data_IF_131607413489
#
_entry.id   IF_131607413489
#
_cell.length_a   1.000
_cell.length_b   1.000
_cell.length_c   1.000
_cell.angle_alpha   90.00
_cell.angle_beta   90.00
_cell.angle_gamma   90.00
#
_symmetry.space_group_name_H-M   'P 1'
#
loop_
_entity.id
_entity.type
_entity.pdbx_description
1 polymer ?
#
# COMPACT_ATOMS: atom_id res chain seq x y z
N UNK A 1 8.56 -47.12 -15.36
CA UNK A 1 9.03 -45.57 -15.63
C UNK A 1 7.66 -44.92 -15.85
N UNK A 2 7.97 -43.79 -14.71
CA UNK A 2 6.82 -42.90 -14.45
C UNK A 2 6.71 -42.21 -15.54
N UNK A 3 5.64 -42.01 -16.08
CA UNK A 3 5.27 -40.98 -17.67
C UNK A 3 5.94 -39.54 -16.72
N UNK A 4 6.54 -38.89 -17.71
CA UNK A 4 7.04 -37.53 -17.31
C UNK A 4 5.76 -36.85 -17.23
N UNK A 5 5.39 -35.55 -16.51
CA UNK A 5 4.24 -34.52 -16.11
C UNK A 5 4.26 -33.94 -17.08
N UNK A 6 2.97 -33.84 -17.48
CA UNK A 6 2.38 -33.18 -18.83
C UNK A 6 2.94 -31.89 -18.92
N UNK A 7 3.27 -30.93 -17.88
CA UNK A 7 3.89 -29.98 -17.64
C UNK A 7 5.21 -29.75 -16.93
N UNK A 8 5.58 -29.00 -17.65
CA UNK A 8 7.20 -28.80 -17.20
C UNK A 8 6.79 -27.47 -16.22
N UNK A 9 7.79 -27.90 -15.06
CA UNK A 9 7.98 -27.03 -14.02
C UNK A 9 7.78 -25.91 -14.27
N UNK A 10 7.24 -24.73 -14.00
CA UNK A 10 7.14 -23.08 -14.15
C UNK A 10 8.70 -23.10 -13.14
N UNK A 11 9.32 -21.75 -14.03
CA UNK A 11 10.63 -21.35 -13.60
C UNK A 11 9.86 -19.96 -13.70
N UNK A 12 10.00 -19.16 -12.80
CA UNK A 12 10.16 -17.53 -12.80
C UNK A 12 11.28 -16.85 -12.82
N UNK A 13 11.91 -16.23 -13.55
CA UNK A 13 12.74 -15.62 -13.61
C UNK A 13 13.23 -14.11 -12.27
N UNK A 14 14.11 -14.06 -11.67
CA UNK A 14 14.09 -13.02 -10.85
C UNK A 14 14.27 -11.38 -11.74
N UNK A 15 13.78 -10.44 -11.23
CA UNK A 15 13.71 -9.21 -11.80
C UNK A 15 14.34 -8.17 -10.53
N UNK A 16 14.57 -7.37 -10.74
CA UNK A 16 14.84 -6.22 -10.04
C UNK A 16 13.31 -5.51 -10.39
N UNK A 17 12.48 -5.50 -9.36
CA UNK A 17 11.28 -5.16 -8.89
C UNK A 17 11.30 -3.52 -8.63
N UNK A 18 11.74 -2.37 -9.64
CA UNK A 18 11.65 -1.43 -9.18
C UNK A 18 10.28 -0.25 -9.82
N UNK A 19 9.27 -1.39 -9.65
CA UNK A 19 7.82 -0.57 -9.40
C UNK A 19 7.03 0.05 -8.47
N UNK A 20 6.15 0.68 -8.68
CA UNK A 20 5.03 0.94 -7.67
C UNK A 20 4.83 -0.30 -6.24
N UNK A 21 5.08 -1.35 -6.74
CA UNK A 21 4.72 -2.39 -6.04
C UNK A 21 4.52 -3.66 -6.71
N UNK A 22 3.96 -4.93 -6.37
CA UNK A 22 5.29 -5.88 -5.40
C UNK A 22 6.14 -5.60 -5.32
N UNK A 23 6.99 -4.85 -3.63
CA UNK A 23 8.07 -3.97 -3.38
C UNK A 23 9.29 -5.78 -3.50
N UNK A 24 10.19 -5.68 -3.18
CA UNK A 24 11.46 -6.72 -3.33
C UNK A 24 10.96 -6.97 -1.82
N UNK A 25 10.98 -8.23 -1.57
CA UNK A 25 10.84 -8.95 -0.13
C UNK A 25 12.37 -9.47 -0.04
N UNK A 26 12.42 -8.91 1.57
CA UNK A 26 13.71 -9.47 2.22
C UNK A 26 13.83 -10.78 2.01
N UNK A 27 15.07 -11.03 1.76
CA UNK A 27 15.35 -12.75 2.02
C UNK A 27 15.75 -13.47 2.83
N UNK A 28 15.45 -12.60 4.46
CA UNK A 28 15.32 -13.37 5.96
C UNK A 28 13.83 -13.36 5.71
N UNK A 29 13.02 -13.07 5.38
CA UNK A 29 11.56 -12.72 5.49
C UNK A 29 11.03 -14.26 4.19
N UNK A 30 11.83 -14.25 2.96
CA UNK A 30 12.08 -15.54 2.22
C UNK A 30 12.67 -16.61 3.04
N UNK A 31 13.34 -16.35 3.79
CA UNK A 31 14.40 -17.70 4.31
C UNK A 31 12.65 -17.97 5.57
N UNK A 32 12.38 -17.44 6.23
CA UNK A 32 11.53 -17.26 7.38
C UNK A 32 9.68 -17.99 6.75
N UNK A 33 9.48 -17.61 5.28
CA UNK A 33 8.72 -18.61 4.44
C UNK A 33 8.66 -19.45 4.35
N UNK A 34 9.87 -20.32 3.79
CA UNK A 34 10.17 -21.56 3.43
C UNK A 34 10.52 -22.08 4.38
N UNK A 35 11.54 -21.78 5.60
CA UNK A 35 12.21 -23.11 6.47
C UNK A 35 10.94 -22.86 7.76
N UNK A 36 9.27 -22.60 7.76
CA UNK A 36 8.72 -22.95 8.32
C UNK A 36 8.14 -24.27 7.92
N UNK A 37 8.07 -24.83 9.33
CA UNK A 37 7.81 -26.26 9.60
C UNK A 37 6.14 -26.63 9.08
N UNK A 38 5.81 -27.63 8.62
CA UNK A 38 4.31 -27.90 7.86
C UNK A 38 3.61 -28.05 9.84
N UNK A 39 2.78 -27.07 9.62
CA UNK A 39 2.14 -26.95 11.31
C UNK A 39 0.71 -26.96 10.81
N UNK A 40 -0.50 -27.43 11.32
CA UNK A 40 -1.88 -26.98 11.62
C UNK A 40 -2.14 -25.49 11.98
N UNK A 41 -2.89 -24.85 11.68
CA UNK A 41 -3.19 -23.61 12.05
C UNK A 41 -3.54 -23.40 13.07
N UNK A 42 -4.31 -24.17 13.88
CA UNK A 42 -4.08 -23.99 15.14
C UNK A 42 -3.25 -24.81 16.71
N UNK A 43 -2.10 -25.03 15.81
CA UNK A 43 -1.00 -25.74 16.37
C UNK A 43 -0.43 -24.40 17.63
N UNK A 44 0.10 -24.26 18.66
CA UNK A 44 0.03 -23.35 19.83
C UNK A 44 1.59 -22.32 18.89
N UNK A 45 2.13 -23.05 18.60
CA UNK A 45 3.32 -21.99 17.83
C UNK A 45 2.71 -21.08 16.95
N UNK A 46 1.76 -21.39 16.35
CA UNK A 46 1.45 -20.75 15.08
C UNK A 46 0.09 -19.34 15.71
N UNK A 47 -0.60 -20.05 16.38
CA UNK A 47 -1.64 -18.95 17.26
C UNK A 47 -0.58 -18.16 17.94
N UNK A 48 0.67 -18.48 18.66
CA UNK A 48 1.52 -17.74 19.61
C UNK A 48 1.94 -16.33 18.41
N UNK A 49 2.61 -16.46 17.21
CA UNK A 49 3.42 -16.07 16.34
C UNK A 49 2.25 -14.99 16.23
N UNK A 50 0.88 -15.36 15.54
CA UNK A 50 -0.29 -14.26 15.28
C UNK A 50 -0.33 -13.66 16.36
N UNK A 51 -0.45 -13.78 17.85
CA UNK A 51 -0.43 -12.60 18.67
C UNK A 51 1.00 -11.86 18.74
N UNK A 52 1.85 -12.36 18.71
CA UNK A 52 2.82 -11.56 18.30
C UNK A 52 2.94 -10.47 17.82
N UNK A 53 2.50 -11.55 16.62
CA UNK A 53 2.52 -9.96 15.00
C UNK A 53 1.23 -8.75 14.99
N UNK A 54 0.29 -9.24 16.01
CA UNK A 54 -0.66 -8.23 16.65
C UNK A 54 0.13 -6.98 17.24
N UNK A 55 1.12 -7.48 18.08
CA UNK A 55 1.71 -6.55 19.42
C UNK A 55 2.26 -5.76 18.29
N UNK A 56 2.96 -6.43 17.62
CA UNK A 56 4.19 -5.43 16.59
C UNK A 56 3.40 -4.60 15.54
N UNK A 57 2.86 -4.86 15.55
CA UNK A 57 1.47 -4.28 14.43
C UNK A 57 1.28 -2.87 14.93
N UNK A 58 0.80 -3.36 16.49
CA UNK A 58 0.25 -2.25 17.39
C UNK A 58 1.57 -0.76 17.72
N UNK A 59 2.44 -1.02 17.52
CA UNK A 59 4.31 -0.89 17.64
C UNK A 59 4.15 -0.10 15.85
N UNK A 60 4.16 -0.96 14.96
CA UNK A 60 4.43 -0.59 13.74
C UNK A 60 3.13 0.37 12.99
N UNK A 61 2.28 0.46 13.57
CA UNK A 61 1.31 1.47 13.32
C UNK A 61 1.37 2.74 14.35
N UNK A 62 1.54 2.53 15.43
CA UNK A 62 2.26 3.91 16.53
C UNK A 62 0.82 4.13 17.09
N UNK A 63 0.31 2.62 17.64
CA UNK A 63 -1.57 2.86 18.46
C UNK A 63 -1.35 1.90 19.27
N UNK A 64 -2.73 1.98 20.17
CA UNK A 64 -3.04 1.96 21.24
C UNK A 64 -4.76 0.60 20.60
N UNK A 65 -5.07 1.01 19.58
CA UNK A 65 -6.17 0.26 19.29
C UNK A 65 -5.87 -1.21 19.19
N UNK A 66 -6.91 -1.76 20.33
CA UNK A 66 -7.04 -3.17 20.65
C UNK A 66 -7.21 -3.82 19.31
N UNK A 67 -7.88 -3.55 18.26
CA UNK A 67 -8.65 -4.04 17.35
C UNK A 67 -7.73 -3.80 16.31
N UNK A 68 -6.49 -4.15 16.26
CA UNK A 68 -5.52 -4.34 15.30
C UNK A 68 -4.86 -5.28 14.69
N UNK A 69 -4.71 -6.28 13.60
CA UNK A 69 -4.27 -7.39 13.14
C UNK A 69 -4.07 -7.02 12.00
N UNK A 70 -3.70 -8.71 11.45
CA UNK A 70 -3.35 -9.20 9.78
C UNK A 70 -4.83 -9.51 9.08
N UNK A 71 -5.46 -9.45 8.03
CA UNK A 71 -6.09 -9.82 7.29
C UNK A 71 -5.49 -10.74 6.44
N UNK A 72 -6.15 -11.68 6.22
CA UNK A 72 -4.58 -12.73 5.20
C UNK A 72 -5.36 -12.02 4.01
N UNK A 73 -4.27 -11.96 2.75
CA UNK A 73 -4.43 -11.59 1.45
C UNK A 73 -3.73 -10.82 1.13
N UNK A 74 -3.96 -9.76 -0.06
CA UNK A 74 -3.09 -8.56 -0.41
C UNK A 74 -4.01 -7.42 0.53
N UNK A 75 -3.04 -5.73 0.04
CA UNK A 75 -4.23 -4.80 0.43
C UNK A 75 -5.49 -4.75 -0.10
N UNK A 76 -6.14 -5.40 -0.66
CA UNK A 76 -7.51 -5.39 -1.00
C UNK A 76 -8.00 -6.08 0.01
N UNK A 77 -7.58 -7.14 0.23
CA UNK A 77 -8.56 -7.79 1.61
C UNK A 77 -8.23 -7.25 3.11
N UNK A 78 -7.64 -6.50 2.91
CA UNK A 78 -7.50 -5.17 4.40
C UNK A 78 -8.66 -3.96 3.79
N UNK A 79 -8.50 -3.49 2.89
CA UNK A 79 -9.46 -2.74 2.70
C UNK A 79 -11.31 -3.22 2.25
N UNK A 80 -11.30 -4.38 1.63
CA UNK A 80 -12.08 -5.18 2.00
C UNK A 80 -12.82 -5.22 3.15
N UNK A 81 -12.16 -5.65 4.50
CA UNK A 81 -12.03 -5.70 5.95
C UNK A 81 -12.95 -4.09 6.36
N UNK A 82 -11.80 -3.58 6.13
CA UNK A 82 -12.18 -2.19 6.71
C UNK A 82 -13.73 -1.64 6.04
N UNK A 83 -13.80 -1.51 4.84
CA UNK A 83 -15.20 -1.00 4.07
C UNK A 83 -16.04 -1.82 4.62
N UNK A 84 -16.34 -2.89 4.92
CA UNK A 84 -17.22 -3.75 5.29
C UNK A 84 -18.01 -3.57 6.39
N UNK A 85 -17.80 -2.56 7.23
CA UNK A 85 -18.71 -2.17 7.82
C UNK A 85 -20.06 -0.55 7.55
N UNK A 86 -19.43 -0.32 5.93
CA UNK A 86 -20.38 0.34 4.91
C UNK A 86 -21.32 -0.57 4.86
N UNK A 87 -22.63 0.12 4.79
CA UNK A 87 -23.75 -0.52 4.73
C UNK A 87 -25.05 -0.13 3.64
N UNK A 88 -25.67 -0.36 2.58
CA UNK A 88 -26.41 -0.22 2.32
C UNK A 88 -26.87 0.92 2.14
N UNK A 89 -27.51 2.22 1.76
CA UNK A 89 -28.15 3.74 2.01
C UNK A 89 -26.72 4.03 2.74
N UNK A 90 -25.95 3.82 3.28
CA UNK A 90 -24.97 4.83 4.17
C UNK A 90 -24.02 5.93 3.54
N UNK A 91 -24.28 7.36 3.37
CA UNK A 91 -23.73 8.46 2.96
C UNK A 91 -22.31 8.17 3.16
N UNK A 92 -21.45 8.36 1.66
CA UNK A 92 -20.46 8.56 2.02
C UNK A 92 -19.78 9.35 0.85
N UNK A 93 -18.64 9.91 1.39
CA UNK A 93 -17.09 10.48 0.89
C UNK A 93 -16.40 10.02 0.07
N UNK A 94 -16.02 9.72 -0.65
CA UNK A 94 -14.57 9.22 -1.20
C UNK A 94 -14.04 9.86 -2.41
N UNK A 95 -12.23 10.62 -1.93
CA UNK A 95 -11.86 11.62 -2.30
C UNK A 95 -11.07 10.22 -3.63
N UNK A 96 -10.97 10.85 -4.80
CA UNK A 96 -10.48 9.92 -6.34
C UNK A 96 -9.14 11.41 -6.50
N UNK A 97 -7.89 10.87 -6.48
CA UNK A 97 -6.74 11.65 -7.26
C UNK A 97 -5.60 10.70 -8.05
N UNK A 98 -5.99 9.51 -8.49
CA UNK A 98 -5.80 8.64 -9.21
C UNK A 98 -6.42 6.86 -9.36
N UNK A 99 -5.53 6.11 -9.88
CA UNK A 99 -6.10 4.93 -10.26
C UNK A 99 -6.43 4.19 -8.66
N UNK A 100 -5.71 4.28 -8.01
CA UNK A 100 -6.48 3.15 -6.54
C UNK A 100 -7.36 3.84 -5.86
N UNK A 101 -7.60 5.04 -5.42
CA UNK A 101 -8.52 6.03 -4.92
C UNK A 101 -9.76 5.95 -5.97
N UNK A 102 -9.77 5.79 -7.21
CA UNK A 102 -10.81 5.22 -7.76
C UNK A 102 -11.20 4.07 -7.85
N UNK A 103 -10.38 3.12 -7.46
CA UNK A 103 -10.95 1.76 -7.21
C UNK A 103 -11.57 1.55 -5.98
N UNK A 104 -10.91 2.17 -4.92
CA UNK A 104 -11.75 2.29 -3.78
C UNK A 104 -12.94 3.25 -3.86
N UNK A 105 -13.12 4.02 -4.21
CA UNK A 105 -14.90 4.88 -4.82
C UNK A 105 -15.53 3.60 -5.00
N UNK A 106 -14.90 2.72 -6.11
CA UNK A 106 -15.91 1.89 -6.83
C UNK A 106 -16.30 0.89 -5.64
N UNK A 107 -15.71 0.28 -4.80
CA UNK A 107 -15.63 -0.22 -3.82
C UNK A 107 -16.66 0.01 -2.97
N UNK A 108 -16.00 1.39 -2.56
CA UNK A 108 -17.55 2.04 -1.48
C UNK A 108 -18.89 1.93 -1.84
N UNK A 109 -18.84 2.14 -3.40
CA UNK A 109 -19.63 2.30 -4.15
C UNK A 109 -20.72 0.79 -4.32
N UNK A 110 -20.31 0.00 -4.39
CA UNK A 110 -20.65 -1.16 -3.84
C UNK A 110 -21.39 -1.55 -3.23
N UNK A 111 -20.55 -1.49 -1.94
CA UNK A 111 -20.80 -1.31 -0.20
C UNK A 111 -21.85 -0.75 0.30
N UNK A 112 -22.48 0.21 -0.59
CA UNK A 112 -23.29 1.29 -0.18
C UNK A 112 -24.55 1.08 -0.86
N UNK A 113 -24.73 0.52 -1.73
CA UNK A 113 -25.29 0.48 -3.11
C UNK A 113 -26.64 -0.80 -2.47
N UNK A 114 -28.11 -0.04 -2.85
CA UNK A 114 -28.78 -1.25 -2.49
C UNK A 114 -29.18 -2.23 -3.31
N UNK A 115 -29.62 -3.40 -3.10
CA UNK A 115 -30.09 -4.51 -3.92
C UNK A 115 -30.33 -3.78 -5.93
N UNK A 116 -31.15 -3.11 -5.68
CA UNK A 116 -31.91 -2.46 -6.99
C UNK A 116 -30.73 -1.97 -7.91
N UNK A 117 -30.20 -1.06 -7.12
CA UNK A 117 -29.03 -0.34 -7.51
C UNK A 117 -27.75 -0.84 -8.09
N UNK A 118 -27.50 -2.19 -7.28
CA UNK A 118 -26.63 -3.58 -7.89
C UNK A 118 -27.07 -3.81 -9.14
N UNK A 119 -28.66 -4.25 -8.97
CA UNK A 119 -28.99 -4.97 -10.37
C UNK A 119 -29.34 -3.83 -11.67
N UNK A 120 -28.96 -2.75 -11.35
CA UNK A 120 -29.35 -1.96 -12.74
C UNK A 120 -27.39 -1.93 -13.28
N UNK A 121 -26.35 -2.03 -12.44
CA UNK A 121 -25.17 -1.94 -12.94
C UNK A 121 -24.38 -2.51 -11.96
N UNK A 122 -24.52 -4.05 -11.90
CA UNK A 122 -22.66 -4.86 -11.02
C UNK A 122 -21.92 -4.34 -10.92
N UNK A 123 -21.17 -3.89 -11.88
CA UNK A 123 -19.67 -3.39 -12.45
C UNK A 123 -19.25 -2.36 -11.92
N UNK A 124 -20.41 -1.49 -12.05
CA UNK A 124 -19.82 0.08 -11.48
C UNK A 124 -21.35 0.98 -10.93
N UNK A 125 -21.89 0.12 -10.27
CA UNK A 125 -23.05 1.33 -9.43
C UNK A 125 -22.73 2.47 -9.41
N UNK A 126 -24.22 2.94 -9.09
CA UNK A 126 -23.78 4.60 -9.19
C UNK A 126 -25.26 5.19 -7.94
N UNK A 127 -24.89 4.30 -6.58
CA UNK A 127 -25.99 4.75 -5.67
C UNK A 127 -25.73 6.36 -5.14
N UNK A 128 -27.16 6.86 -5.11
CA UNK A 128 -27.38 8.75 -4.73
C UNK A 128 -26.01 8.75 -3.46
N UNK A 129 -26.39 8.00 -2.70
CA UNK A 129 -25.86 8.04 -1.47
C UNK A 129 -24.23 7.87 -1.34
N UNK A 130 -23.35 7.79 -2.42
CA UNK A 130 -21.84 8.06 -2.07
C UNK A 130 -21.64 9.18 -3.39
N UNK A 131 -20.58 10.15 -2.55
CA UNK A 131 -20.26 11.31 -3.76
C UNK A 131 -19.20 10.88 -3.92
N UNK A 132 -18.12 11.00 -4.89
CA UNK A 132 -17.08 11.19 -5.16
C UNK A 132 -16.53 12.46 -5.33
N UNK A 133 -15.80 12.90 -4.88
CA UNK A 133 -14.20 14.33 -5.15
C UNK A 133 -13.70 13.92 -5.94
N UNK A 134 -13.13 14.17 -7.16
CA UNK A 134 -12.73 13.84 -8.43
C UNK A 134 -11.76 14.91 -8.25
N UNK A 135 -10.65 14.62 -8.04
CA UNK A 135 -9.05 15.63 -8.03
C UNK A 135 -8.61 15.81 -9.58
N UNK A 136 -8.14 16.51 -9.95
CA UNK A 136 -7.10 16.66 -11.35
C UNK A 136 -5.83 15.85 -11.21
N UNK A 137 -5.92 14.90 -12.10
CA UNK A 137 -4.09 14.68 -12.14
C UNK A 137 -3.08 15.19 -11.65
N UNK A 138 -2.15 14.17 -11.22
CA UNK A 138 -1.42 15.54 -10.29
C UNK A 138 -1.40 15.79 -8.85
N UNK A 139 -2.78 16.33 -8.59
CA UNK A 139 -3.26 17.57 -7.57
C UNK A 139 -3.49 16.35 -6.08
N UNK A 140 -2.77 16.75 -5.74
CA UNK A 140 -2.86 16.17 -4.14
C UNK A 140 -4.99 16.84 -3.42
N UNK A 141 -5.19 15.51 -2.53
CA UNK A 141 -6.38 16.47 -1.85
C UNK A 141 -5.69 16.72 -0.60
N UNK A 142 -6.27 18.14 -0.33
CA UNK A 142 -5.73 18.74 0.73
C UNK A 142 -6.82 18.95 1.77
N UNK A 143 -6.46 19.47 2.90
CA UNK A 143 -7.40 19.84 4.19
C UNK A 143 -8.50 20.35 3.60
N UNK A 144 -8.33 21.18 3.28
CA UNK A 144 -9.55 22.48 2.40
C UNK A 144 -10.20 21.97 1.72
N UNK A 145 -9.82 21.05 0.66
CA UNK A 145 -10.84 20.38 -0.02
C UNK A 145 -11.69 18.89 0.55
N UNK A 146 -11.18 18.58 1.70
CA UNK A 146 -11.52 18.09 2.50
C UNK A 146 -13.30 18.39 3.80
N UNK A 147 -12.71 19.53 3.63
CA UNK A 147 -12.95 20.55 4.90
C UNK A 147 -14.59 20.46 4.10
N UNK A 148 -14.53 21.22 2.73
CA UNK A 148 -15.57 21.94 2.09
C UNK A 148 -16.64 20.80 1.89
N UNK A 149 -15.83 19.62 1.21
CA UNK A 149 -17.08 18.19 0.63
C UNK A 149 -17.64 17.84 2.31
N UNK A 150 -17.06 17.51 2.99
CA UNK A 150 -17.66 17.48 4.19
C UNK A 150 -18.42 18.47 4.78
N UNK A 151 -18.64 19.47 5.02
CA UNK A 151 -19.36 20.67 5.13
C UNK A 151 -20.60 20.48 4.24
N UNK A 152 -20.31 20.18 3.04
CA UNK A 152 -21.50 20.43 2.00
C UNK A 152 -22.19 18.88 2.55
N UNK A 153 -21.94 17.75 2.20
CA UNK A 153 -22.37 16.67 2.24
C UNK A 153 -23.10 15.99 3.31
N UNK A 154 -22.10 15.85 4.50
CA UNK A 154 -22.20 15.45 5.78
C UNK A 154 -22.72 14.15 5.98
N UNK A 155 -21.42 13.30 5.43
CA UNK A 155 -21.42 11.76 5.42
C UNK A 155 -21.19 10.96 6.54
N UNK A 156 -21.77 9.94 6.71
CA UNK A 156 -21.22 9.06 8.20
C UNK A 156 -20.41 8.62 7.83
N UNK A 157 -19.97 8.16 6.48
CA UNK A 157 -18.22 7.73 6.23
C UNK A 157 -17.29 8.64 5.21
N UNK A 158 -16.43 9.00 5.44
CA UNK A 158 -15.46 9.80 4.76
C UNK A 158 -14.08 8.80 4.39
N UNK A 159 -14.27 8.84 3.06
CA UNK A 159 -12.68 7.93 2.84
C UNK A 159 -11.51 8.47 1.92
N UNK A 160 -10.45 8.30 2.04
CA UNK A 160 -8.91 9.15 1.53
C UNK A 160 -8.40 8.01 1.26
N UNK A 161 -7.40 7.65 0.16
CA UNK A 161 -6.04 7.08 -0.07
C UNK A 161 -4.80 8.02 0.87
N UNK A 162 -4.11 7.81 1.76
CA UNK A 162 -3.15 8.40 2.27
C UNK A 162 -2.56 9.07 1.01
N UNK A 163 -1.70 7.47 0.31
CA UNK A 163 -0.27 7.62 -1.02
C UNK A 163 -1.52 7.33 -1.90
N UNK A 164 -1.34 7.69 -2.96
CA UNK A 164 -1.88 7.47 -4.25
C UNK A 164 -0.75 6.97 -5.77
N UNK A 165 -0.55 5.57 -5.70
CA UNK A 165 0.26 5.34 -6.49
C UNK A 165 0.24 5.61 -8.11
N UNK A 166 -0.79 5.68 -7.95
CA UNK A 166 -1.06 5.98 -9.56
C UNK A 166 -0.60 6.80 -10.02
N UNK A 167 -1.12 8.25 -9.11
CA UNK A 167 -0.69 9.61 -9.35
C UNK A 167 0.95 10.26 -9.01
N UNK A 168 1.20 9.41 -8.16
CA UNK A 168 2.40 9.56 -7.13
C UNK A 168 2.48 10.93 -6.40
N UNK A 169 1.49 10.82 -5.51
CA UNK A 169 0.62 12.10 -4.90
C UNK A 169 0.43 11.79 -3.23
N UNK A 170 1.13 12.27 -2.45
CA UNK A 170 0.73 11.88 -1.12
C UNK A 170 -0.60 13.22 -0.60
N UNK A 171 -1.52 12.93 0.25
CA UNK A 171 -2.52 13.41 0.75
C UNK A 171 -2.67 13.68 2.35
N UNK A 172 -3.62 14.98 2.60
CA UNK A 172 -3.18 15.36 3.58
C UNK A 172 -4.07 14.79 4.53
N UNK A 173 -3.26 13.68 5.06
CA UNK A 173 -4.15 12.89 6.24
C UNK A 173 -4.33 13.56 7.75
N UNK A 174 -3.71 14.54 7.98
CA UNK A 174 -4.05 15.40 9.02
C UNK A 174 -5.27 16.31 8.87
N UNK A 175 -4.73 16.95 7.71
CA UNK A 175 -6.08 17.68 7.70
C UNK A 175 -7.90 16.89 7.10
N UNK A 176 -7.84 15.82 6.48
CA UNK A 176 -8.69 14.87 6.78
C UNK A 176 -9.06 14.49 7.77
N UNK A 177 -8.05 14.10 8.82
CA UNK A 177 -8.45 13.43 10.43
C UNK A 177 -9.35 14.94 10.82
N UNK A 178 -8.50 15.85 10.70
CA UNK A 178 -9.59 17.37 11.39
C UNK A 178 -10.72 17.32 10.92
N UNK A 179 -10.97 17.48 9.59
CA UNK A 179 -11.99 17.53 8.68
C UNK A 179 -13.18 16.42 9.42
N UNK A 180 -12.73 15.03 9.51
CA UNK A 180 -13.96 13.78 9.94
C UNK A 180 -14.10 14.57 11.17
N UNK A 181 -13.01 14.80 12.10
CA UNK A 181 -13.88 14.94 13.80
C UNK A 181 -14.85 16.26 14.18
N UNK A 182 -14.45 17.12 12.99
CA UNK A 182 -14.96 18.42 13.03
C UNK A 182 -16.66 18.15 12.72
N UNK A 183 -16.72 17.12 11.47
CA UNK A 183 -18.35 17.27 11.13
C UNK A 183 -18.54 15.82 11.10
N UNK A 184 -17.73 15.47 12.93
CA UNK A 184 -18.50 13.94 12.95
C UNK A 184 -18.77 12.92 11.81
N UNK A 185 -17.84 12.71 10.62
CA UNK A 185 -17.98 11.62 9.81
C UNK A 185 -17.00 10.84 10.28
N UNK A 186 -17.08 9.38 9.98
CA UNK A 186 -15.92 8.21 10.51
C UNK A 186 -15.31 8.27 9.34
N UNK A 187 -14.01 8.68 9.17
CA UNK A 187 -12.63 8.47 8.41
C UNK A 187 -12.24 7.45 7.96
N UNK A 188 -11.95 6.95 7.11
CA UNK A 188 -11.34 5.46 6.77
C UNK A 188 -10.53 5.88 5.82
N UNK A 189 -9.26 5.12 5.92
CA UNK A 189 -8.12 5.70 5.05
C UNK A 189 -7.20 3.90 4.70
N UNK A 190 -6.91 4.10 3.38
CA UNK A 190 -5.62 3.43 2.62
C UNK A 190 -4.69 4.27 2.79
N UNK A 191 -3.84 3.18 3.89
CA UNK A 191 -2.43 3.11 3.80
C UNK A 191 -1.49 2.44 3.25
N UNK A 192 -1.72 1.57 2.40
CA UNK A 192 -1.17 0.36 1.62
C UNK A 192 0.29 1.03 0.99
N UNK A 193 -0.09 2.25 0.67
CA UNK A 193 1.32 3.00 0.04
C UNK A 193 2.23 3.79 0.88
N UNK A 194 1.50 3.89 1.94
CA UNK A 194 2.62 4.95 3.17
C UNK A 194 2.88 4.32 4.34
N UNK A 195 2.16 3.09 4.84
CA UNK A 195 2.96 1.95 6.09
C UNK A 195 3.98 1.72 6.33
N UNK A 196 5.14 2.23 6.86
CA UNK A 196 6.43 1.51 6.69
C UNK A 196 7.19 2.66 6.12
N UNK A 197 6.55 3.53 5.32
CA UNK A 197 7.52 4.25 4.40
C UNK A 197 7.61 6.11 4.76
N UNK A 198 6.82 6.06 5.69
CA UNK A 198 6.89 7.40 6.29
C UNK A 198 6.34 7.08 7.96
N UNK A 199 6.61 8.24 8.71
CA UNK A 199 6.92 8.27 9.88
C UNK A 199 5.67 8.83 10.58
N UNK A 200 4.69 8.09 10.63
CA UNK A 200 3.45 8.80 11.76
C UNK A 200 2.95 7.62 12.64
N UNK A 201 2.49 8.21 13.53
CA UNK A 201 1.16 7.13 14.26
C UNK A 201 -0.13 7.46 13.62
N UNK A 202 -0.98 6.54 13.74
CA UNK A 202 -2.39 6.16 13.74
C UNK A 202 -2.99 6.91 14.76
N UNK A 203 -2.36 6.58 15.71
CA UNK A 203 -3.32 7.47 17.24
C UNK A 203 -3.14 9.59 16.80
N UNK A 204 -2.41 9.47 15.74
CA UNK A 204 -2.43 11.02 16.29
C UNK A 204 -3.51 11.58 15.30
N UNK A 205 -4.50 10.61 14.62
CA UNK A 205 -5.65 10.97 13.43
C UNK A 205 -6.92 10.73 14.19
N UNK A 206 -7.78 11.34 15.25
CA UNK A 206 -8.71 11.22 15.80
C UNK A 206 -9.82 11.20 15.35
N UNK A 207 -9.59 11.95 14.03
CA UNK A 207 -10.91 11.99 13.07
C UNK A 207 -11.13 9.91 12.13
N UNK A 208 -9.90 9.54 12.05
CA UNK A 208 -10.08 8.21 11.62
C UNK A 208 -10.11 7.03 12.42
N UNK A 209 -11.53 6.45 11.82
CA UNK A 209 -12.09 5.20 12.77
C UNK A 209 -11.01 3.62 12.09
N UNK A 210 -10.74 3.74 10.64
CA UNK A 210 -10.42 2.54 10.34
C UNK A 210 -9.86 3.28 9.41
N UNK A 211 -8.04 1.86 9.12
CA UNK A 211 -6.84 2.00 8.53
C UNK A 211 -6.77 0.73 7.96
N UNK A 212 -6.42 0.23 6.59
CA UNK A 212 -5.84 -0.56 6.05
C UNK A 212 -4.33 -0.49 5.41
N UNK A 213 -3.62 -1.64 5.15
CA UNK A 213 -2.54 -1.83 4.12
C UNK A 213 -1.99 -2.36 3.77
N UNK A 214 -1.38 -3.24 3.30
CA UNK A 214 -0.88 -4.30 2.69
C UNK A 214 0.80 -5.00 3.03
N UNK A 215 0.85 -6.31 3.10
CA UNK A 215 2.53 -6.22 3.34
C UNK A 215 3.17 -6.34 2.19
N UNK A 216 2.82 -6.20 1.32
CA UNK A 216 4.13 -6.49 -0.38
C UNK A 216 4.22 -4.83 -0.22
N UNK A 217 3.95 -4.00 0.46
CA UNK A 217 4.94 -2.54 0.28
C UNK A 217 5.75 -2.16 1.45
N UNK A 218 5.53 -0.88 1.98
CA UNK A 218 6.24 -0.74 3.24
C UNK A 218 6.70 -1.73 4.06
N UNK A 219 5.74 -3.23 4.46
CA UNK A 219 6.44 -3.98 4.89
C UNK A 219 7.79 -5.04 4.54
N UNK A 220 7.54 -4.46 3.23
CA UNK A 220 8.84 -5.75 2.50
C UNK A 220 8.08 -7.19 3.02
N UNK A 221 6.90 -7.33 3.10
CA UNK A 221 7.07 -8.81 3.17
C UNK A 221 6.40 -9.34 1.53
N UNK A 222 6.12 -10.92 1.70
CA UNK A 222 5.37 -11.49 0.58
C UNK A 222 4.15 -11.45 0.28
N UNK A 223 3.77 -10.62 -0.75
CA UNK A 223 2.14 -10.81 -1.31
C UNK A 223 1.17 -12.10 -0.98
N UNK A 224 0.15 -11.78 -0.45
CA UNK A 224 -1.02 -12.90 0.46
C UNK A 224 -0.49 -13.39 1.64
N UNK A 225 -0.14 -12.64 2.02
CA UNK A 225 0.39 -12.95 3.95
C UNK A 225 -0.52 -11.98 4.45
N UNK A 226 -0.30 -11.03 4.79
CA UNK A 226 -1.67 -10.18 5.84
C UNK A 226 -1.54 -8.90 6.01
N UNK A 227 -2.68 -8.41 5.10
CA UNK A 227 -2.54 -7.01 5.49
C UNK A 227 -3.10 -6.40 6.34
N UNK A 228 -2.02 -5.39 6.71
CA UNK A 228 -2.61 -4.80 8.87
C UNK A 228 -3.98 -3.67 8.25
N UNK A 229 -4.77 -3.98 9.17
CA UNK A 229 -5.72 -2.97 9.68
C UNK A 229 -5.70 -3.17 11.19
N UNK A 230 -6.48 -1.37 11.47
CA UNK A 230 -6.36 -0.92 12.65
C UNK A 230 -7.94 -0.57 12.89
N UNK A 231 -8.66 -1.00 13.60
CA UNK A 231 -9.85 0.30 14.05
C UNK A 231 -10.27 0.65 15.56
N UNK A 232 -10.74 1.66 15.61
CA UNK A 232 -11.06 2.31 17.18
C UNK A 232 -12.22 1.86 17.47
N UNK A 233 -12.69 1.40 18.95
CA UNK A 233 -13.85 0.92 19.23
C UNK A 233 -15.43 1.79 18.72
N UNK A 234 -15.22 3.10 18.18
CA UNK A 234 -16.12 3.62 17.63
C UNK A 234 -16.62 2.88 16.05
N UNK A 235 -15.65 2.36 15.10
CA UNK A 235 -15.70 1.59 14.15
C UNK A 235 -16.19 0.19 14.47
N UNK A 236 -15.98 -0.47 15.26
CA UNK A 236 -16.24 -1.57 16.17
C UNK A 236 -17.89 -1.74 16.56
N UNK A 237 -18.15 -0.24 17.08
CA UNK A 237 -19.47 -0.23 17.78
C UNK A 237 -20.66 -0.17 16.26
N UNK A 238 -20.10 0.56 15.90
CA UNK A 238 -21.31 0.75 14.53
C UNK A 238 -21.28 -0.42 13.76
N UNK A 239 -19.72 -1.20 13.53
CA UNK A 239 -20.21 -2.85 12.88
C UNK A 239 -20.94 -3.33 13.60
N UNK A 240 -21.38 -3.41 15.24
CA UNK A 240 -22.20 -4.16 15.73
C UNK A 240 -23.24 -3.91 15.40
N UNK A 241 -23.67 -2.31 15.52
CA UNK A 241 -25.38 -2.00 15.31
C UNK A 241 -25.63 -2.43 13.89
N UNK A 242 -24.56 -2.18 13.02
CA UNK A 242 -25.43 -2.00 11.06
C UNK A 242 -25.30 -3.68 10.93
N UNK A 243 -24.72 -4.48 11.08
CA UNK A 243 -23.83 -5.72 10.79
C UNK A 243 -23.10 -5.46 9.59
N UNK A 244 -22.81 -6.75 9.27
CA UNK A 244 -21.35 -6.82 8.11
C UNK A 244 -22.05 -8.12 7.18
N UNK A 245 -21.83 -7.91 6.09
CA UNK A 245 -22.27 -8.99 4.85
C UNK A 245 -21.07 -9.80 4.19
N UNK A 246 -19.91 -9.77 4.89
CA UNK A 246 -18.42 -10.96 4.69
C UNK A 246 -18.69 -11.97 5.80
N UNK A 247 -18.53 -12.89 5.38
CA UNK A 247 -17.52 -13.92 6.47
C UNK A 247 -16.27 -13.82 6.71
N UNK A 248 -15.41 -13.95 5.88
CA UNK A 248 -14.44 -14.52 5.15
C UNK A 248 -13.18 -13.34 6.00
N UNK A 249 -13.71 -12.00 5.34
CA UNK A 249 -13.21 -10.71 5.99
C UNK A 249 -13.81 -9.88 7.25
N UNK A 250 -14.43 -10.61 8.02
CA UNK A 250 -15.90 -10.15 8.85
C UNK A 250 -14.37 -9.43 10.19
N UNK A 251 -14.57 -8.28 10.37
CA UNK A 251 -13.42 -7.48 11.18
C UNK A 251 -13.73 -8.20 12.67
N UNK A 252 -14.55 -8.64 13.39
CA UNK A 252 -14.77 -8.93 14.47
C UNK A 252 -14.45 -10.78 14.71
N UNK A 253 -14.93 -11.31 13.62
CA UNK A 253 -14.30 -12.45 13.73
C UNK A 253 -12.72 -13.05 13.28
N UNK A 254 -12.59 -12.27 12.49
CA UNK A 254 -10.92 -12.14 12.34
C UNK A 254 -10.24 -11.66 13.81
N UNK A 255 -10.19 -10.46 14.05
CA UNK A 255 -10.01 -10.53 15.45
C UNK A 255 -10.22 -11.06 16.67
N UNK A 256 -11.08 -11.85 16.88
CA UNK A 256 -11.04 -13.08 17.82
C UNK A 256 -10.42 -14.34 17.06
N UNK A 257 -9.99 -14.23 16.40
CA UNK A 257 -8.70 -15.51 15.34
C UNK A 257 -7.44 -15.18 16.00
N UNK A 258 -7.55 -13.85 15.79
CA UNK A 258 -6.01 -12.69 16.52
C UNK A 258 -5.54 -12.67 18.21
N UNK A 259 -6.88 -13.81 18.83
CA UNK A 259 -6.90 -12.98 20.51
C UNK A 259 -7.16 -12.21 20.89
N UNK A 260 -8.54 -11.21 19.85
CA UNK A 260 -9.09 -10.14 20.63
C UNK A 260 -10.35 -10.61 20.70
N UNK A 261 -11.20 -10.53 22.03
CA UNK A 261 -12.10 -11.10 22.38
C UNK A 261 -13.03 -9.69 23.05
N UNK A 262 -13.81 -9.37 22.79
CA UNK A 262 -14.93 -8.22 23.41
C UNK A 262 -14.07 -7.32 24.01
N UNK A 263 -13.04 -6.47 23.04
CA UNK A 263 -12.32 -5.18 23.31
C UNK A 263 -10.89 -5.42 24.03
N UNK A 264 -10.49 -6.69 24.38
CA UNK A 264 -9.34 -7.43 25.06
C UNK A 264 -8.38 -8.29 24.43
N UNK A 265 -7.27 -8.30 24.93
CA UNK A 265 -6.61 -9.36 24.32
C UNK A 265 -6.98 -10.61 25.34
N UNK A 266 -6.48 -11.53 24.57
CA UNK A 266 -6.48 -13.52 25.46
C UNK A 266 -5.36 -13.86 24.43
N UNK A 267 -4.73 -14.55 25.47
CA UNK A 267 -3.32 -15.64 24.97
C UNK A 267 -4.14 -16.48 23.77
N UNK A 268 -5.31 -16.75 23.63
CA UNK A 268 -5.63 -17.97 22.60
C UNK A 268 -7.09 -17.32 21.83
N UNK A 269 -6.67 -16.96 20.39
CA UNK A 269 -7.92 -16.77 19.41
C UNK A 269 -8.99 -17.94 19.47
N UNK A 270 -10.20 -17.76 18.77
CA UNK A 270 -10.98 -18.63 18.66
C UNK A 270 -11.04 -18.91 17.14
N UNK A 271 -11.11 -20.14 16.27
CA UNK A 271 -11.14 -20.51 14.95
C UNK A 271 -12.10 -19.43 13.73
N UNK A 272 -11.53 -19.12 12.75
CA UNK A 272 -12.52 -18.31 12.33
C UNK A 272 -12.30 -18.61 10.35
N UNK A 273 -10.82 -19.39 10.36
CA UNK A 273 -10.60 -19.55 9.12
C UNK A 273 -9.27 -20.12 8.76
N UNK A 274 -8.92 -20.97 8.33
CA UNK A 274 -7.83 -21.37 7.83
C UNK A 274 -6.47 -20.22 7.86
N UNK A 275 -5.60 -20.03 8.50
CA UNK A 275 -4.15 -19.26 8.40
C UNK A 275 -3.35 -20.33 8.16
N UNK A 276 -2.41 -19.53 7.00
CA UNK A 276 -1.28 -20.62 6.68
C UNK A 276 0.11 -19.87 7.65
N UNK A 277 0.67 -21.05 8.39
CA UNK A 277 1.45 -20.81 8.92
C UNK A 277 3.14 -20.53 8.66
N UNK A 278 3.36 -20.75 7.37
CA UNK A 278 4.20 -20.41 6.45
C UNK A 278 3.94 -18.64 6.61
N UNK A 279 2.92 -18.47 6.02
CA UNK A 279 2.62 -16.32 6.07
C UNK A 279 2.79 -16.42 7.44
N UNK A 280 1.87 -16.56 8.73
CA UNK A 280 2.08 -16.38 9.62
C UNK A 280 3.84 -16.23 9.89
N UNK A 281 4.48 -16.94 9.76
CA UNK A 281 6.07 -16.96 9.95
C UNK A 281 6.78 -16.05 9.11
N UNK A 282 6.46 -15.55 7.82
CA UNK A 282 7.08 -14.67 7.09
C UNK A 282 6.68 -12.97 7.67
N UNK A 283 5.33 -13.22 8.25
CA UNK A 283 4.70 -11.66 8.22
C UNK A 283 5.36 -11.29 9.73
N UNK A 284 5.32 -12.04 10.62
CA UNK A 284 6.64 -11.68 11.62
C UNK A 284 7.71 -11.86 11.90
N UNK A 285 8.34 -11.71 11.04
CA UNK A 285 9.56 -11.60 10.46
C UNK A 285 9.65 -10.72 9.79
N UNK A 286 8.93 -10.25 9.05
CA UNK A 286 8.80 -8.89 8.51
C UNK A 286 8.73 -7.94 9.07
N UNK A 287 7.52 -7.74 10.44
CA UNK A 287 7.34 -6.95 11.14
C UNK A 287 8.65 -6.64 12.19
N UNK A 288 9.27 -8.00 12.52
CA UNK A 288 10.37 -8.20 13.05
C UNK A 288 11.71 -7.02 12.79
N UNK A 289 11.81 -7.42 11.79
CA UNK A 289 12.95 -6.54 10.83
C UNK A 289 12.47 -5.39 10.77
N UNK A 290 11.14 -4.50 10.32
CA UNK A 290 10.64 -3.44 10.51
C UNK A 290 11.06 -2.47 11.66
N UNK A 291 10.80 -3.41 12.41
CA UNK A 291 10.92 -2.57 14.13
C UNK A 291 12.24 -2.27 14.67
N UNK A 292 12.97 -3.70 14.02
CA UNK A 292 14.90 -3.36 14.41
C UNK A 292 15.17 -2.30 13.49
N UNK A 293 15.02 -1.97 12.67
CA UNK A 293 15.70 -1.23 12.07
C UNK A 293 14.88 0.10 12.19
N UNK A 294 14.11 0.88 12.31
CA UNK A 294 13.01 1.64 13.48
C UNK A 294 12.34 2.46 12.14
N UNK A 295 11.23 3.07 12.38
CA UNK A 295 10.52 3.26 11.35
C UNK A 295 10.76 4.79 10.80
N UNK A 296 11.13 5.61 11.99
CA UNK A 296 11.46 6.89 11.97
C UNK A 296 13.43 6.91 10.61
N UNK A 297 13.95 6.10 11.25
CA UNK A 297 15.16 5.59 10.05
C UNK A 297 14.79 5.02 8.78
N UNK A 298 13.99 4.64 8.62
CA UNK A 298 13.26 4.38 7.21
C UNK A 298 12.85 5.49 6.44
N UNK A 299 12.25 5.75 7.43
CA UNK A 299 11.40 7.36 6.31
C UNK A 299 12.31 7.94 5.85
N UNK A 300 13.34 7.99 7.24
CA UNK A 300 14.47 9.20 5.89
C UNK A 300 15.60 8.41 5.18
N UNK A 301 15.72 7.32 4.84
CA UNK A 301 16.47 6.35 3.90
C UNK A 301 15.22 6.58 3.00
N UNK A 302 14.06 6.49 2.87
CA UNK A 302 13.08 6.44 1.75
C UNK A 302 13.64 7.96 1.31
N UNK A 303 13.41 9.05 1.77
CA UNK A 303 13.88 10.42 1.37
C UNK A 303 14.74 10.50 1.39
N UNK A 304 15.65 10.10 1.15
CA UNK A 304 17.59 10.25 1.17
C UNK A 304 17.60 9.90 -0.71
N UNK A 305 17.36 8.17 -0.60
CA UNK A 305 17.39 7.33 -1.48
C UNK A 305 16.78 7.80 -2.78
N UNK A 306 14.76 8.07 -2.33
CA UNK A 306 14.20 9.51 -3.66
C UNK A 306 14.90 10.35 -3.63
N UNK A 307 15.33 11.11 -3.26
CA UNK A 307 16.09 11.87 -3.71
C UNK A 307 17.10 12.02 -4.26
N UNK A 308 17.98 11.08 -4.56
CA UNK A 308 19.24 10.64 -5.35
C UNK A 308 19.07 10.04 -6.63
N UNK A 309 17.61 9.24 -6.78
CA UNK A 309 16.56 8.84 -7.68
C UNK A 309 16.38 9.93 -8.64
N UNK A 310 15.33 11.22 -8.16
CA UNK A 310 14.87 12.01 -8.67
C UNK A 310 15.84 12.72 -9.55
N UNK A 311 16.91 12.91 -8.78
CA UNK A 311 18.07 13.86 -8.69
C UNK A 311 18.90 13.69 -10.47
N UNK A 312 19.21 12.32 -10.32
CA UNK A 312 19.63 11.28 -11.60
C UNK A 312 18.61 11.62 -12.62
N UNK A 313 17.31 11.09 -12.35
CA UNK A 313 16.69 10.97 -13.90
C UNK A 313 16.21 12.44 -14.43
N UNK A 314 16.34 13.65 -13.45
CA UNK A 314 15.86 14.83 -14.12
C UNK A 314 17.43 15.52 -14.99
N UNK A 315 18.18 14.92 -14.48
CA UNK A 315 19.72 14.89 -15.08
C UNK A 315 19.21 14.30 -16.49
N UNK A 316 18.76 13.22 -16.43
CA UNK A 316 18.85 12.81 -17.73
C UNK A 316 17.74 13.59 -18.99
N UNK A 317 16.85 14.85 -18.29
CA UNK A 317 15.97 15.18 -18.83
C UNK A 317 14.74 14.80 -19.07
N UNK A 318 14.34 14.05 -17.86
CA UNK A 318 12.49 13.58 -17.33
C UNK A 318 12.36 14.89 -16.41
N UNK A 319 10.90 14.55 -16.29
CA UNK A 319 10.24 15.46 -15.29
C UNK A 319 9.38 15.41 -14.17
N UNK A 320 9.78 14.99 -12.98
CA UNK A 320 9.44 14.64 -11.93
C UNK A 320 7.88 15.06 -11.42
N UNK A 321 7.20 14.45 -11.80
CA UNK A 321 5.96 14.79 -10.94
C UNK A 321 5.42 14.92 -9.70
N UNK A 322 5.70 12.81 -9.21
CA UNK A 322 5.70 12.82 -7.55
C UNK A 322 5.85 13.81 -6.60
N UNK A 323 5.68 13.26 -5.49
CA UNK A 323 6.02 14.03 -4.09
C UNK A 323 5.75 12.74 -3.20
N UNK A 324 5.85 11.97 -3.54
CA UNK A 324 6.49 10.32 -2.92
C UNK A 324 7.40 9.69 -2.46
N UNK A 325 7.75 9.03 -1.70
CA UNK A 325 9.28 9.18 -1.25
C UNK A 325 9.34 7.66 -1.71
N UNK A 326 8.52 7.02 -1.86
CA UNK A 326 8.95 5.24 -2.34
C UNK A 326 8.90 5.10 -3.66
N UNK A 327 8.50 6.27 -4.65
CA UNK A 327 8.03 6.16 -6.23
C UNK A 327 8.43 7.37 -6.47
N UNK A 328 9.03 7.15 -7.56
CA UNK A 328 8.92 8.51 -8.65
C UNK A 328 8.13 8.70 -9.72
N UNK A 329 7.15 9.53 -10.24
CA UNK A 329 6.78 9.44 -11.27
C UNK A 329 7.32 10.31 -12.01
N UNK A 330 6.98 10.28 -13.33
CA UNK A 330 7.94 11.07 -14.31
C UNK A 330 7.74 11.09 -15.84
N UNK A 331 7.75 11.98 -16.73
CA UNK A 331 7.45 12.26 -18.26
C UNK A 331 8.74 12.12 -18.59
N UNK A 332 8.89 11.57 -19.86
CA UNK A 332 9.98 11.54 -20.06
C UNK A 332 10.53 12.70 -21.03
N UNK A 333 11.94 12.46 -21.56
CA UNK A 333 12.02 13.93 -22.28
C UNK A 333 11.17 14.29 -23.59
N UNK A 334 11.18 15.36 -23.93
CA UNK A 334 10.10 15.55 -25.18
C UNK A 334 10.65 14.66 -26.50
N UNK A 335 11.45 14.37 -26.70
CA UNK A 335 12.70 13.58 -27.67
C UNK A 335 11.72 12.15 -27.71
N UNK A 336 11.35 11.74 -26.68
CA UNK A 336 11.00 10.55 -25.93
C UNK A 336 9.40 10.30 -26.45
N UNK A 337 8.70 11.61 -26.01
CA UNK A 337 6.97 11.60 -25.70
C UNK A 337 6.64 10.60 -26.73
N UNK A 338 5.37 9.35 -26.39
CA UNK A 338 4.66 8.59 -26.76
C UNK A 338 5.64 7.22 -26.59
N UNK A 339 6.88 7.25 -26.22
CA UNK A 339 7.75 6.32 -26.44
C UNK A 339 7.44 5.36 -24.99
N UNK A 340 6.69 5.90 -24.09
CA UNK A 340 7.00 5.57 -22.34
C UNK A 340 6.56 3.50 -22.62
N UNK A 341 5.87 3.11 -23.44
CA UNK A 341 5.47 1.93 -23.57
C UNK A 341 6.61 1.45 -24.15
N UNK A 342 7.48 1.44 -24.99
CA UNK A 342 8.33 1.03 -25.51
C UNK A 342 9.54 0.64 -24.62
N UNK A 343 10.03 1.74 -23.56
CA UNK A 343 10.79 1.63 -22.32
C UNK A 343 10.81 1.04 -21.79
N UNK A 344 9.01 0.35 -21.29
CA UNK A 344 8.89 -0.52 -20.15
C UNK A 344 8.87 -1.77 -20.46
N UNK A 345 8.66 -1.99 -22.25
CA UNK A 345 8.98 -2.86 -22.24
C UNK A 345 10.47 -3.79 -22.61
N UNK A 346 11.38 -3.05 -23.12
CA UNK A 346 12.37 -2.83 -23.37
C UNK A 346 13.03 -3.23 -21.65
N UNK A 347 13.07 -2.47 -20.79
CA UNK A 347 12.92 -2.92 -19.54
C UNK A 347 12.81 -4.07 -19.09
N UNK A 348 11.88 -4.62 -19.08
CA UNK A 348 11.08 -5.73 -18.62
C UNK A 348 11.92 -7.10 -19.72
N UNK A 349 11.99 -7.10 -20.47
CA UNK A 349 12.83 -7.85 -21.40
C UNK A 349 14.36 -8.13 -20.87
N UNK A 350 15.18 -7.03 -20.28
CA UNK A 350 16.14 -7.31 -19.54
C UNK A 350 16.07 -7.42 -17.82
N UNK A 351 14.92 -7.95 -17.41
CA UNK A 351 14.50 -8.64 -16.21
C UNK A 351 14.30 -7.34 -14.82
N UNK A 352 14.50 -5.97 -15.44
CA UNK A 352 14.22 -4.54 -14.98
C UNK A 352 12.50 -4.33 -15.36
N UNK A 353 11.67 -4.14 -13.66
CA UNK A 353 10.72 -4.32 -13.92
C UNK A 353 10.19 -2.46 -13.09
N UNK A 354 10.35 -1.98 -14.34
CA UNK A 354 9.14 -0.65 -13.89
C UNK A 354 8.09 -0.64 -14.59
N UNK A 355 6.64 0.03 -14.29
CA UNK A 355 5.74 0.50 -14.60
C UNK A 355 5.27 2.04 -15.38
N UNK A 356 4.23 1.15 -16.28
CA UNK A 356 3.58 3.08 -16.67
C UNK A 356 2.34 3.26 -15.58
N UNK A 357 2.28 4.58 -15.45
CA UNK A 357 0.62 4.78 -14.85
C UNK A 357 -0.62 4.14 -15.65
N UNK A 358 -1.37 4.14 -14.64
CA UNK A 358 -2.52 2.98 -15.35
C UNK A 358 -4.19 3.92 -16.23
N UNK A 359 -3.21 5.35 -16.00
CA UNK A 359 -4.69 5.87 -16.84
C UNK A 359 -3.53 7.43 -17.26
N UNK A 360 -4.18 8.22 -18.10
CA UNK A 360 -3.68 9.03 -19.14
C UNK A 360 -3.39 10.20 -17.79
N UNK A 361 -2.35 11.18 -18.34
CA UNK A 361 -1.63 10.66 -19.01
C UNK A 361 -0.60 10.09 -18.46
N UNK A 362 -0.36 8.66 -19.41
CA UNK A 362 1.06 7.82 -19.69
C UNK A 362 2.12 8.59 -19.13
N UNK A 363 2.85 8.32 -17.99
CA UNK A 363 3.92 8.50 -17.17
C UNK A 363 5.10 7.47 -16.75
N UNK A 364 5.95 7.03 -16.35
CA UNK A 364 7.12 6.40 -16.13
C UNK A 364 6.50 6.54 -14.23
N UNK A 365 7.11 4.71 -14.06
CA UNK A 365 6.79 4.96 -12.21
C UNK A 365 7.95 4.01 -12.17
N UNK A 366 8.52 4.51 -11.15
CA UNK A 366 9.96 3.53 -10.74
C UNK A 366 9.78 3.89 -9.27
N UNK A 367 9.92 2.67 -8.65
CA UNK A 367 9.42 2.58 -7.17
C UNK A 367 10.84 1.95 -6.62
N UNK A 368 10.71 2.07 -5.71
CA UNK A 368 12.48 2.41 -4.52
C UNK A 368 11.99 0.83 -3.21
N UNK A 369 11.05 -0.02 -3.50
CA UNK A 369 10.75 -0.37 -2.16
C UNK A 369 11.63 -1.72 -1.72
N UNK A 370 12.02 -1.65 -0.53
CA UNK A 370 13.35 -2.07 -0.57
C UNK A 370 14.75 -2.04 -0.89
N UNK A 371 14.63 -1.38 -1.92
CA UNK A 371 15.90 -0.89 -2.51
C UNK A 371 16.68 0.37 -1.55
N UNK A 372 16.51 0.19 -0.51
CA UNK A 372 17.33 1.73 0.31
C UNK A 372 18.96 1.74 0.52
N UNK A 373 19.74 1.54 -0.87
CA UNK A 373 21.22 1.72 -0.44
C UNK A 373 21.70 2.00 -1.83
N UNK A 374 23.21 2.33 -1.69
CA UNK A 374 23.62 3.58 -2.74
C UNK A 374 23.50 2.18 -4.39
N UNK A 375 23.95 1.52 -4.19
CA UNK A 375 23.71 0.04 -5.54
C UNK A 375 22.65 -0.17 -5.76
N UNK A 376 21.91 -0.21 -5.34
CA UNK A 376 20.55 -0.55 -6.05
C UNK A 376 19.90 0.64 -6.50
N UNK A 377 20.02 1.70 -5.92
CA UNK A 377 19.77 3.01 -6.85
C UNK A 377 20.64 3.28 -8.11
N UNK A 378 22.24 3.26 -7.97
CA UNK A 378 22.72 2.85 -9.02
C UNK A 378 22.30 2.11 -10.04
N UNK A 379 22.28 0.60 -9.80
CA UNK A 379 21.71 0.15 -10.90
C UNK A 379 20.29 0.29 -11.54
N UNK A 380 19.46 1.08 -10.87
CA UNK A 380 18.66 1.51 -11.14
C UNK A 380 18.62 2.55 -12.09
N UNK A 381 19.23 3.63 -11.86
CA UNK A 381 19.35 4.49 -13.06
C UNK A 381 20.65 4.29 -14.17
N UNK A 382 21.40 3.51 -13.80
CA UNK A 382 22.19 3.26 -15.16
C UNK A 382 21.46 2.04 -15.96
N UNK A 383 20.50 1.07 -15.62
CA UNK A 383 19.48 0.16 -16.47
C UNK A 383 18.40 1.05 -17.25
N UNK A 384 17.83 2.23 -16.34
CA UNK A 384 16.98 3.29 -16.57
C UNK A 384 17.48 3.92 -17.92
N UNK A 385 18.85 4.45 -17.24
CA UNK A 385 19.44 5.35 -18.53
C UNK A 385 19.93 4.58 -19.76
N UNK A 386 20.15 3.30 -19.45
CA UNK A 386 20.87 2.24 -20.99
C UNK A 386 19.23 2.16 -21.58
N UNK A 387 18.00 1.96 -21.32
CA UNK A 387 16.85 1.12 -21.83
C UNK A 387 16.72 2.87 -22.35
N UNK A 388 16.54 4.22 -21.69
CA UNK A 388 16.42 5.20 -22.72
C UNK A 388 17.18 5.51 -23.87
N UNK A 389 19.06 5.44 -23.95
CA UNK A 389 19.35 5.19 -25.08
C UNK A 389 19.02 4.28 -25.87
N UNK A 390 18.49 3.27 -26.11
CA UNK A 390 17.78 1.62 -26.54
C UNK A 390 16.86 2.45 -27.50
N UNK A 391 16.28 3.61 -26.63
CA UNK A 391 15.15 4.06 -27.30
C UNK A 391 15.32 5.77 -28.46
N UNK A 392 17.08 5.59 -28.74
CA UNK A 392 17.52 7.02 -28.98
C UNK A 392 17.22 8.45 -27.85
N UNK A 393 17.86 7.94 -26.59
CA UNK A 393 17.97 9.52 -26.28
C UNK A 393 19.81 9.14 -26.36
N UNK A 394 20.48 10.56 -25.72
CA UNK A 394 21.64 10.15 -26.10
C UNK A 394 22.58 10.88 -24.17
N UNK A 395 22.06 9.94 -23.09
CA UNK A 395 21.90 9.86 -22.04
C UNK A 395 23.45 9.33 -21.83
N UNK A 396 24.54 10.40 -21.07
CA UNK A 396 25.90 10.00 -20.45
C UNK A 396 25.54 9.44 -18.82
N UNK A 397 25.91 8.07 -19.70
CA UNK A 397 25.76 7.19 -18.03
C UNK A 397 26.82 7.65 -17.20
N UNK A 398 27.69 7.75 -17.34
CA UNK A 398 29.19 7.63 -17.00
C UNK A 398 28.72 9.39 -15.83
N UNK A 399 28.51 10.41 -16.80
CA UNK A 399 28.26 11.23 -16.02
C UNK A 399 26.87 11.48 -14.81
N UNK A 400 25.96 10.78 -15.44
CA UNK A 400 24.96 10.48 -14.26
C UNK A 400 25.48 9.87 -13.09
N UNK A 401 26.11 8.31 -13.16
CA UNK A 401 26.94 7.77 -12.32
C UNK A 401 27.81 8.83 -11.10
N UNK A 402 28.31 9.59 -11.47
CA UNK A 402 29.61 9.99 -10.98
C UNK A 402 28.18 10.96 -10.13
N UNK A 403 27.46 11.80 -10.59
CA UNK A 403 26.58 12.84 -10.26
C UNK A 403 25.98 11.77 -8.42
N UNK A 404 25.70 10.82 -8.82
CA UNK A 404 24.97 10.39 -8.03
C UNK A 404 25.71 9.34 -6.84
N UNK A 405 26.97 9.58 -7.46
CA UNK A 405 28.79 8.87 -6.59
C UNK A 405 28.80 10.03 -5.84
N UNK A 406 28.48 11.45 -5.90
CA UNK A 406 29.00 12.39 -5.31
C UNK A 406 27.55 13.24 -4.58
N UNK A 407 26.46 12.72 -4.60
CA UNK A 407 25.32 12.91 -3.80
C UNK A 407 25.56 11.47 -2.45
N UNK A 408 25.83 10.60 -2.58
CA UNK A 408 26.07 9.99 -1.36
C UNK A 408 27.79 10.65 -0.77
N UNK A 409 28.72 10.78 -1.44
CA UNK A 409 29.84 11.15 -0.68
C UNK A 409 29.32 12.07 -0.22
N UNK A 410 28.68 13.22 -0.18
CA UNK A 410 28.36 14.06 0.81
C UNK A 410 27.59 14.16 1.42
N UNK A 411 26.98 12.91 1.63
CA UNK A 411 26.08 12.41 2.78
C UNK A 411 26.91 11.38 3.97
N UNK A 412 28.08 11.40 3.50
CA UNK A 412 29.26 10.55 4.25
C UNK A 412 30.21 11.52 5.15
N UNK A 413 29.70 12.14 4.44
CA UNK A 413 30.53 13.85 5.27
C UNK A 413 30.21 14.73 5.92
N UNK A 414 28.56 14.74 5.88
CA UNK A 414 27.94 15.67 7.22
C UNK A 414 27.27 14.78 8.17
#
# INVERSE_FOLDING_TARGET
MTEAAPFPQLVIPNTLAAGPGPGNTDARVLAAFAGAGVADHMQPDVLRGMIECKHMLRTFMGTKNIHTFGVAGTGWSGLDCMMSAVMPGDTVVAFSNGTFSGIDALTLRMKASTREELAADSLNPQPASVTVIEIPHGQSVTGAIVEAALAEHKPKWAFMAHWETGSGRINDIKGFSDACKKYDAMGLVDAVSSLGVEDFAIDDMDGVVGWASCPQKGLLCLPLTYAPVSFTDRYIETLRASGCYTYANHPIMEARHWGIVDGQDVEKGSYHRTHSGYAVSAFHEALRINLAEGLAQRAKDYIFHEKALSDAVTAMGCEVTSNMTSLVVLNLPSSLAGREMELVQNCRAEGFGIWPTLSAPVQIRIGILNLLTQAAITEIVTRFAQAMNDIGAEVDIDAITAGLTAHYDKALAA
#
